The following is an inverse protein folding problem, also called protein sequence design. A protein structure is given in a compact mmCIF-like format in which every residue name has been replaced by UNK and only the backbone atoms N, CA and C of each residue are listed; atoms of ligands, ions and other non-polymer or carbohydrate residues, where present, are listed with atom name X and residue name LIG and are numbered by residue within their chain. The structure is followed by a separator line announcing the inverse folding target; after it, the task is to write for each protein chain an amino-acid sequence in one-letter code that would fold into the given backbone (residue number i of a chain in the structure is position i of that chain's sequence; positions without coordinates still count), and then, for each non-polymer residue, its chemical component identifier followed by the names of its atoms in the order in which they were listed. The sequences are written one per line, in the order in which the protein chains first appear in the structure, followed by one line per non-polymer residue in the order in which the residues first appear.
data_IF_083307013842
#
_entry.id   IF_083307013842
#
_cell.length_a   1.000
_cell.length_b   1.000
_cell.length_c   1.000
_cell.angle_alpha   90.00
_cell.angle_beta   90.00
_cell.angle_gamma   90.00
#
_symmetry.space_group_name_H-M   'P 1'
#
loop_
_entity.id
_entity.type
_entity.pdbx_description
1 polymer ?
#
# COMPACT_ATOMS: atom_id res chain seq x y z
N UNK A 1 5.49 19.93 -1.19
CA UNK A 1 4.45 18.89 -2.30
C UNK A 1 3.73 18.06 -1.18
N UNK A 2 2.53 17.82 -0.84
CA UNK A 2 1.65 17.05 0.33
C UNK A 2 1.60 15.67 -1.09
N UNK A 3 2.31 15.31 0.40
CA UNK A 3 2.07 13.50 -0.43
C UNK A 3 1.15 12.77 -0.93
N UNK A 4 -0.12 13.42 -0.95
CA UNK A 4 -1.83 13.20 -1.56
C UNK A 4 -0.78 13.40 -3.17
N UNK A 5 -0.62 14.53 -3.46
CA UNK A 5 0.12 14.49 -4.63
C UNK A 5 0.97 13.75 -5.64
N UNK A 6 2.64 13.41 -4.85
CA UNK A 6 3.42 12.90 -4.81
C UNK A 6 2.97 11.45 -5.62
N UNK A 7 1.91 11.01 -4.72
CA UNK A 7 1.46 9.90 -4.75
C UNK A 7 1.00 9.65 -6.04
N UNK A 8 -0.27 10.70 -6.44
CA UNK A 8 -0.92 10.82 -7.94
C UNK A 8 0.21 11.27 -8.30
N UNK A 9 0.88 11.94 -8.77
CA UNK A 9 1.87 11.71 -9.82
C UNK A 9 2.32 10.81 -10.01
N UNK A 10 3.31 9.96 -8.73
CA UNK A 10 3.56 8.89 -8.85
C UNK A 10 2.94 7.76 -9.88
N UNK A 11 1.53 7.57 -9.26
CA UNK A 11 0.78 7.17 -9.57
C UNK A 11 0.33 6.69 -11.45
N UNK A 12 0.61 8.40 -11.75
CA UNK A 12 0.67 8.40 -13.09
C UNK A 12 1.59 8.16 -14.11
N UNK A 13 2.76 8.54 -13.47
CA UNK A 13 4.39 8.70 -14.20
C UNK A 13 4.87 7.46 -14.00
N UNK A 14 4.66 6.90 -12.51
CA UNK A 14 5.34 5.21 -11.88
C UNK A 14 4.78 4.28 -12.18
N UNK A 15 4.83 3.27 -12.89
CA UNK A 15 4.36 1.59 -13.16
C UNK A 15 4.47 1.03 -11.83
N UNK A 16 5.39 1.31 -11.84
CA UNK A 16 5.49 0.41 -9.93
C UNK A 16 4.84 1.10 -8.97
N UNK A 17 4.72 2.12 -8.26
CA UNK A 17 3.79 2.56 -7.66
C UNK A 17 2.39 2.36 -8.51
N UNK A 18 2.07 2.34 -9.16
CA UNK A 18 0.50 2.04 -9.74
C UNK A 18 0.21 0.39 -9.13
N UNK A 19 0.82 -0.46 -9.97
CA UNK A 19 1.18 -1.69 -9.53
C UNK A 19 1.29 -2.14 -7.58
N UNK A 20 2.02 -1.07 -7.06
CA UNK A 20 1.55 -0.98 -5.58
C UNK A 20 -0.06 -0.83 -5.10
N UNK A 21 -0.48 0.71 -5.44
CA UNK A 21 -1.47 1.06 -5.60
C UNK A 21 -2.57 -0.09 -5.87
N UNK A 22 -2.84 -0.96 -6.95
CA UNK A 22 -3.96 -1.91 -7.21
C UNK A 22 -3.64 -3.15 -6.31
N UNK A 23 -2.40 -3.40 -5.80
CA UNK A 23 -2.23 -4.45 -4.71
C UNK A 23 -2.51 -4.17 -3.47
N UNK A 24 -2.16 -2.82 -3.13
CA UNK A 24 -3.39 -2.39 -1.89
C UNK A 24 -4.35 -2.76 -1.61
N UNK A 25 -4.92 -2.10 -2.53
CA UNK A 25 -6.67 -2.07 -2.97
C UNK A 25 -7.02 -3.38 -2.92
N UNK A 26 -5.94 -4.41 -3.67
CA UNK A 26 -6.38 -5.96 -3.40
C UNK A 26 -6.12 -6.73 -1.98
N UNK A 27 -5.08 -6.03 -1.17
CA UNK A 27 -4.74 -6.53 0.41
C UNK A 27 -5.71 -5.66 1.01
N UNK A 28 -6.85 -4.79 0.66
CA UNK A 28 -7.82 -3.87 1.07
C UNK A 28 -9.15 -4.85 1.48
N UNK A 29 -9.32 -4.98 -0.04
CA UNK A 29 -10.45 -5.62 -0.16
C UNK A 29 -10.60 -6.71 0.78
N UNK A 30 -9.53 -8.19 0.44
CA UNK A 30 -8.91 -8.97 0.99
C UNK A 30 -9.45 -9.12 2.83
N UNK A 31 -8.59 -7.90 3.17
CA UNK A 31 -8.66 -7.55 4.29
C UNK A 31 -10.35 -7.56 5.16
N UNK A 32 -10.89 -6.65 4.59
CA UNK A 32 -12.44 -6.17 4.47
C UNK A 32 -13.30 -7.49 4.74
N UNK A 33 -12.78 -8.52 3.63
CA UNK A 33 -13.87 -10.00 2.99
C UNK A 33 -13.26 -10.59 5.14
N UNK A 34 -12.00 -10.52 5.14
CA UNK A 34 -11.99 -11.59 6.34
C UNK A 34 -12.45 -10.76 7.79
N UNK A 35 -12.23 -9.69 8.06
CA UNK A 35 -13.07 -8.44 9.14
C UNK A 35 -14.52 -8.84 8.99
N UNK A 36 -14.98 -9.09 7.89
CA UNK A 36 -16.40 -8.68 7.72
C UNK A 36 -17.19 -10.17 8.36
N UNK A 37 -16.34 -10.79 8.15
CA UNK A 37 -16.63 -12.87 8.82
C UNK A 37 -16.87 -12.33 10.13
N UNK A 38 -18.08 -13.18 10.87
CA UNK A 38 -18.42 -12.78 12.46
C UNK A 38 -17.22 -13.86 13.21
N UNK A 39 -17.13 -15.38 12.33
CA UNK A 39 -15.90 -15.76 12.86
C UNK A 39 -14.91 -15.93 12.52
N UNK A 40 -13.81 -15.59 12.47
CA UNK A 40 -12.26 -15.66 11.90
C UNK A 40 -11.88 -17.34 12.70
N UNK A 41 -11.56 -17.89 11.76
CA UNK A 41 -10.63 -19.07 12.41
C UNK A 41 -9.40 -18.72 12.95
N UNK A 42 -8.90 -19.75 13.42
CA UNK A 42 -7.28 -19.60 13.47
C UNK A 42 -6.65 -19.72 11.81
N UNK A 43 -6.72 -19.90 10.93
CA UNK A 43 -6.81 -19.75 9.30
C UNK A 43 -6.87 -18.32 9.16
N UNK A 44 -7.90 -17.81 9.48
CA UNK A 44 -8.57 -15.97 9.04
C UNK A 44 -7.73 -15.35 9.39
N UNK A 45 -7.42 -15.27 10.73
CA UNK A 45 -6.94 -14.56 11.60
C UNK A 45 -5.02 -14.46 11.32
N UNK A 46 -4.10 -15.82 10.90
CA UNK A 46 -3.11 -15.86 10.41
C UNK A 46 -2.94 -15.41 8.70
N UNK A 47 -4.44 -15.53 7.80
CA UNK A 47 -4.20 -14.76 6.55
C UNK A 47 -4.31 -13.08 6.94
N UNK A 48 -5.16 -12.94 8.18
CA UNK A 48 -5.31 -11.42 8.00
C UNK A 48 -3.94 -10.88 8.67
N UNK A 49 -3.26 -11.75 9.50
CA UNK A 49 -1.86 -11.10 9.59
C UNK A 49 -0.79 -10.85 8.75
N UNK A 50 -0.73 -11.94 8.11
CA UNK A 50 -0.11 -11.65 6.82
C UNK A 50 -0.67 -10.54 5.82
N UNK A 51 -1.63 -10.50 5.37
CA UNK A 51 -2.50 -9.37 4.50
C UNK A 51 -1.96 -7.95 5.28
N UNK A 52 -2.22 -7.85 6.76
CA UNK A 52 -1.47 -6.45 7.32
C UNK A 52 -0.28 -6.78 6.65
N UNK A 53 0.51 -7.68 6.97
CA UNK A 53 2.02 -7.48 6.99
C UNK A 53 2.54 -6.94 5.78
N UNK A 54 1.67 -7.64 4.67
CA UNK A 54 1.72 -7.47 3.06
C UNK A 54 1.49 -5.87 2.68
N UNK A 55 0.47 -5.15 3.40
CA UNK A 55 -0.15 -3.76 2.89
C UNK A 55 0.92 -3.23 3.83
N UNK A 56 1.43 -3.41 4.93
CA UNK A 56 2.61 -2.88 5.68
C UNK A 56 3.62 -2.39 4.77
N UNK A 57 4.19 -3.57 4.30
CA UNK A 57 5.14 -3.60 3.51
C UNK A 57 5.29 -2.48 1.84
N UNK A 58 3.79 -2.67 1.25
CA UNK A 58 3.52 -2.15 0.09
C UNK A 58 3.28 -0.50 0.89
N UNK A 59 3.16 -0.23 1.78
CA UNK A 59 2.40 1.32 1.95
C UNK A 59 4.39 1.87 2.29
N UNK A 60 5.22 0.75 2.92
CA UNK A 60 6.65 1.20 3.04
C UNK A 60 7.61 1.49 1.51
N UNK A 61 7.23 0.05 0.81
CA UNK A 61 7.45 0.68 -0.95
C UNK A 61 6.82 2.14 -1.22
N UNK A 62 5.71 2.37 -0.85
CA UNK A 62 5.34 3.45 -1.66
C UNK A 62 5.80 4.55 -0.85
N UNK A 63 6.22 4.51 0.01
CA UNK A 63 7.20 6.00 1.02
C UNK A 63 8.03 5.77 0.35
N UNK A 64 9.05 4.77 0.15
CA UNK A 64 10.37 5.28 -0.34
C UNK A 64 10.48 5.51 -1.60
N UNK A 65 9.29 5.31 -2.35
CA UNK A 65 9.37 5.66 -3.71
C UNK A 65 9.36 7.58 -3.53
N UNK A 66 7.89 7.60 -2.73
CA UNK A 66 7.38 9.03 -2.43
C UNK A 66 8.91 10.03 -1.51
N UNK A 67 9.81 9.22 -1.14
CA UNK A 67 10.68 10.13 -0.04
C UNK A 67 12.00 10.29 -1.24
N UNK A 68 12.23 9.11 -2.22
CA UNK A 68 12.97 9.45 -2.78
C UNK A 68 12.70 10.32 -3.68
N UNK A 69 11.81 10.19 -4.80
CA UNK A 69 11.09 11.67 -5.48
C UNK A 69 11.07 13.13 -4.76
N UNK A 70 10.95 12.78 -3.39
CA UNK A 70 11.10 14.22 -2.30
C UNK A 70 12.41 14.43 -2.63
N UNK A 71 13.31 13.49 -2.09
CA UNK A 71 14.61 14.20 -2.16
C UNK A 71 15.31 14.61 -3.48
N UNK A 72 15.58 13.96 -4.49
CA UNK A 72 15.67 14.30 -6.20
C UNK A 72 14.93 15.42 -6.46
N UNK A 73 13.62 16.04 -5.80
CA UNK A 73 13.08 17.16 -6.04
C UNK A 73 13.09 18.48 -5.30
N UNK A 74 13.97 17.94 -4.19
CA UNK A 74 13.58 18.88 -3.40
C UNK A 74 14.94 19.63 -2.92
N UNK A 75 16.45 18.59 -3.73
CA UNK A 75 17.92 19.14 -4.10
C UNK A 75 18.48 20.04 -4.94
N UNK A 76 17.08 20.44 -5.38
CA UNK A 76 16.98 21.22 -6.52
C UNK A 76 16.91 22.02 -7.00
#
# INVERSE_FOLDING_TARGET
MDETQIKEYLSNHDNEFRKLAEEHKSFERRLQELHQKPHPNEKDQFEETILKKKKLAIKDQMQRLISRYQTEHTTR
#
